data_IF_784665079853
#
_entry.id   IF_784665079853
#
_cell.length_a   1.000
_cell.length_b   1.000
_cell.length_c   1.000
_cell.angle_alpha   90.00
_cell.angle_beta   90.00
_cell.angle_gamma   90.00
#
_symmetry.space_group_name_H-M   'P 1'
#
loop_
_entity.id
_entity.type
_entity.pdbx_description
1 polymer ?
#
# COMPACT_ATOMS: atom_id res chain seq x y z
N UNK A 1 -0.19 15.13 7.85
CA UNK A 1 1.49 15.45 7.26
C UNK A 1 1.21 16.15 6.12
N UNK A 2 1.03 16.42 4.95
CA UNK A 2 0.37 16.61 3.88
C UNK A 2 -0.10 18.21 4.90
N UNK A 3 -1.15 17.90 5.55
CA UNK A 3 -1.34 19.79 6.00
C UNK A 3 -0.16 20.40 6.79
N UNK A 4 0.95 19.10 6.97
CA UNK A 4 2.37 20.39 7.81
C UNK A 4 3.22 20.69 7.16
N UNK A 5 3.19 19.16 6.01
CA UNK A 5 5.11 19.27 5.29
C UNK A 5 4.70 20.02 3.42
N UNK A 6 3.25 19.94 3.28
CA UNK A 6 2.93 19.97 1.94
C UNK A 6 3.10 19.03 0.96
N UNK A 7 3.15 17.84 1.61
CA UNK A 7 3.99 16.93 0.80
C UNK A 7 3.43 15.32 1.70
N UNK A 8 3.12 14.26 0.46
CA UNK A 8 2.60 12.86 0.76
C UNK A 8 3.76 11.77 0.75
N UNK A 9 5.21 12.36 1.04
CA UNK A 9 5.95 11.58 1.16
C UNK A 9 6.04 10.82 1.93
N UNK A 10 6.59 9.26 1.30
CA UNK A 10 6.08 7.92 2.70
C UNK A 10 6.61 8.14 4.03
N UNK A 11 7.99 8.74 3.84
CA UNK A 11 8.65 8.91 5.35
C UNK A 11 7.72 9.81 6.28
N UNK A 12 7.04 11.06 5.71
CA UNK A 12 6.29 12.07 6.96
C UNK A 12 4.88 10.88 6.93
N UNK A 13 4.57 10.14 5.95
CA UNK A 13 3.30 8.96 6.66
C UNK A 13 3.42 7.95 7.41
N UNK A 14 4.36 7.40 7.47
CA UNK A 14 5.42 6.46 8.57
C UNK A 14 5.88 6.75 9.66
N UNK A 15 6.49 7.78 9.52
CA UNK A 15 6.68 8.55 10.89
C UNK A 15 5.62 9.14 11.82
N UNK A 16 5.05 9.44 11.08
CA UNK A 16 3.80 10.59 11.79
C UNK A 16 2.50 10.02 12.02
N UNK A 17 2.40 9.39 11.22
CA UNK A 17 1.06 8.09 11.13
C UNK A 17 0.58 7.00 12.07
N UNK A 18 1.77 6.81 12.75
CA UNK A 18 1.04 5.79 14.01
C UNK A 18 0.77 6.23 15.09
N UNK A 19 1.28 7.40 15.70
CA UNK A 19 1.21 8.26 16.53
C UNK A 19 -0.73 8.85 16.18
N UNK A 20 -1.20 9.01 15.30
CA UNK A 20 -1.95 9.95 14.81
C UNK A 20 -3.29 8.61 14.62
N UNK A 21 -3.03 7.65 13.93
CA UNK A 21 -4.13 6.33 14.23
C UNK A 21 -4.23 5.80 15.46
N UNK A 22 -3.52 5.82 16.01
CA UNK A 22 -3.35 5.28 17.73
C UNK A 22 -4.59 6.12 17.95
N UNK A 23 -4.07 7.27 18.26
CA UNK A 23 -5.01 8.28 18.87
C UNK A 23 -6.65 8.03 18.70
N UNK A 24 -7.09 8.28 16.94
CA UNK A 24 -7.92 7.96 16.47
C UNK A 24 -8.86 6.81 17.33
N UNK A 25 -8.04 5.68 16.39
CA UNK A 25 -8.29 3.84 17.30
C UNK A 25 -9.12 4.04 18.62
N UNK A 26 -8.31 4.49 19.45
CA UNK A 26 -8.25 4.25 21.02
C UNK A 26 -9.68 5.11 21.23
N UNK A 27 -10.04 6.31 20.84
CA UNK A 27 -11.01 6.73 20.75
C UNK A 27 -12.42 6.01 20.59
N UNK A 28 -12.43 5.33 19.66
CA UNK A 28 -13.45 5.00 19.11
C UNK A 28 -13.47 3.50 20.20
N UNK A 29 -13.11 3.48 21.00
CA UNK A 29 -12.91 2.30 21.49
C UNK A 29 -12.74 0.72 20.68
N UNK A 30 -11.77 0.88 20.01
CA UNK A 30 -10.74 -0.45 19.48
C UNK A 30 -10.13 -0.90 19.94
N UNK A 31 -10.02 -2.07 19.76
CA UNK A 31 -9.18 -3.54 20.76
C UNK A 31 -7.52 -2.90 20.30
N UNK A 32 -7.07 -3.25 21.35
CA UNK A 32 -5.68 -2.79 21.33
C UNK A 32 -4.82 -3.55 19.87
N UNK A 33 -5.12 -4.90 19.83
CA UNK A 33 -4.72 -6.09 19.25
C UNK A 33 -4.67 -5.17 17.55
N UNK A 34 -6.12 -4.87 17.22
CA UNK A 34 -6.14 -4.31 16.02
C UNK A 34 -5.68 -2.61 16.03
N UNK A 35 -5.40 -1.96 16.86
CA UNK A 35 -4.84 -0.57 17.12
C UNK A 35 -3.16 -0.86 16.81
N UNK A 36 -2.42 -2.02 17.54
CA UNK A 36 -0.88 -2.74 17.00
C UNK A 36 -0.94 -3.01 15.93
N UNK A 37 -1.56 -3.81 15.02
CA UNK A 37 -1.71 -3.86 13.86
C UNK A 37 -1.34 -2.77 12.81
N UNK A 38 -2.40 -1.86 13.29
CA UNK A 38 -2.80 -0.91 12.27
C UNK A 38 -1.44 -0.33 12.94
N UNK A 39 -0.97 -0.11 13.17
CA UNK A 39 0.17 1.19 13.82
C UNK A 39 1.03 0.70 13.09
N UNK A 40 1.45 -0.57 13.19
CA UNK A 40 2.56 -1.78 12.97
C UNK A 40 2.65 -1.17 11.17
N UNK A 41 1.16 -1.77 10.31
CA UNK A 41 1.63 -1.53 9.10
C UNK A 41 1.83 0.04 8.37
N UNK A 42 0.69 0.85 9.25
CA UNK A 42 1.49 2.18 8.76
C UNK A 42 2.90 2.38 8.84
N UNK A 43 3.48 1.64 9.88
CA UNK A 43 5.24 2.67 9.93
C UNK A 43 5.62 1.86 8.86
N UNK A 44 5.74 1.08 8.52
CA UNK A 44 6.40 0.67 7.31
C UNK A 44 5.72 0.23 6.00
N UNK A 45 4.38 0.65 5.93
CA UNK A 45 4.42 0.34 4.46
C UNK A 45 4.55 0.72 3.16
N UNK A 46 5.41 1.90 2.96
CA UNK A 46 6.62 1.82 1.92
C UNK A 46 7.23 1.06 1.77
N UNK A 47 7.73 0.60 3.02
CA UNK A 47 9.09 -0.52 3.67
C UNK A 47 9.20 -1.78 3.54
N UNK A 48 8.33 -2.43 2.87
CA UNK A 48 8.00 -3.79 3.84
C UNK A 48 9.13 -4.74 4.20
N UNK A 49 9.19 -5.20 5.42
CA UNK A 49 10.53 -6.05 6.03
C UNK A 49 10.23 -6.92 5.11
N UNK A 50 11.07 -8.34 5.18
CA UNK A 50 11.20 -9.69 4.84
C UNK A 50 10.53 -10.72 5.20
N UNK A 51 9.36 -10.58 5.72
CA UNK A 51 8.26 -11.02 6.73
C UNK A 51 7.53 -9.90 7.12
N UNK A 52 6.18 -10.08 6.16
CA UNK A 52 4.63 -9.19 7.10
C UNK A 52 3.03 -10.11 6.84
N UNK A 53 2.68 -9.72 7.93
CA UNK A 53 1.48 -10.46 7.76
C UNK A 53 0.56 -10.06 6.76
N UNK A 54 -0.33 -10.76 6.47
CA UNK A 54 -1.55 -11.37 5.76
C UNK A 54 -1.79 -9.95 5.03
N UNK A 55 -2.52 -9.12 6.49
CA UNK A 55 -2.95 -7.91 6.43
C UNK A 55 -2.18 -6.44 5.66
N UNK A 56 -0.66 -6.54 6.03
CA UNK A 56 0.13 -5.98 5.84
C UNK A 56 -0.05 -6.22 4.31
N UNK A 57 0.13 -7.11 4.20
CA UNK A 57 0.35 -7.88 2.54
C UNK A 57 -0.95 -7.17 1.56
N UNK A 58 -1.94 -7.44 2.24
CA UNK A 58 -3.35 -7.38 0.94
C UNK A 58 -3.47 -5.65 1.25
N UNK A 59 -2.82 -4.34 2.36
CA UNK A 59 -3.09 -3.02 2.11
C UNK A 59 -2.24 -2.67 1.23
N UNK A 60 -1.12 -3.69 1.15
CA UNK A 60 0.44 -2.90 -0.05
C UNK A 60 0.08 -3.23 -1.21
N UNK A 61 -0.28 -4.52 -1.66
CA UNK A 61 -0.76 -4.89 -2.93
C UNK A 61 -1.90 -3.84 -3.29
N UNK A 62 -3.23 -3.23 -2.78
CA UNK A 62 -3.70 -2.58 -2.52
C UNK A 62 -3.23 -1.05 -3.06
N UNK A 63 -2.50 -0.80 -2.29
CA UNK A 63 -2.25 0.47 -2.79
C UNK A 63 -0.78 0.86 -3.64
N UNK A 64 -0.13 -0.22 -3.91
CA UNK A 64 0.93 -0.60 -5.04
C UNK A 64 -0.10 -1.10 -6.84
N UNK A 65 -1.14 -1.61 -6.45
CA UNK A 65 -2.45 -1.69 -7.37
C UNK A 65 -2.66 -0.10 -8.03
N UNK A 66 -3.32 0.46 -6.85
CA UNK A 66 -4.17 2.05 -7.10
C UNK A 66 -2.88 2.91 -7.70
N UNK A 67 -1.69 3.07 -6.93
CA UNK A 67 -0.58 3.81 -8.00
C UNK A 67 0.29 3.28 -9.08
N UNK A 68 0.23 1.94 -9.31
CA UNK A 68 0.55 1.78 -10.44
C UNK A 68 -0.40 1.91 -11.78
N UNK A 69 -2.00 2.20 -11.38
CA UNK A 69 -3.12 2.48 -12.48
C UNK A 69 -2.48 4.17 -13.02
N UNK A 70 -2.60 4.90 -11.66
CA UNK A 70 -2.11 6.21 -11.94
C UNK A 70 -1.48 6.99 -12.25
N UNK A 71 0.20 6.21 -12.03
CA UNK A 71 1.12 5.85 -13.22
C UNK A 71 0.76 5.76 -14.30
N UNK A 72 0.07 4.62 -14.82
CA UNK A 72 0.40 4.02 -16.42
C UNK A 72 -0.81 4.86 -16.88
N UNK A 73 -1.70 5.34 -16.61
CA UNK A 73 -2.41 6.56 -16.80
C UNK A 73 -2.09 7.75 -17.43
N UNK A 74 -1.14 8.14 -16.94
CA UNK A 74 0.18 9.16 -16.85
C UNK A 74 1.50 9.33 -17.85
N UNK A 75 1.88 8.28 -17.65
CA UNK A 75 2.98 7.86 -18.08
C UNK A 75 3.09 6.29 -18.85
N UNK A 76 2.63 5.27 -20.07
CA UNK A 76 2.09 4.30 -20.07
C UNK A 76 3.53 3.06 -20.38
N UNK A 77 3.37 2.80 -19.37
CA UNK A 77 4.74 1.39 -18.89
C UNK A 77 4.38 0.22 -20.12
N UNK A 78 5.40 -0.14 -20.24
CA UNK A 78 5.65 -1.73 -21.36
C UNK A 78 4.61 -2.59 -20.60
N UNK A 79 4.31 -3.68 -21.55
CA UNK A 79 3.85 -4.70 -21.15
C UNK A 79 4.75 -5.96 -19.81
N UNK A 80 5.79 -5.52 -20.65
CA UNK A 80 6.93 -6.53 -19.68
C UNK A 80 7.07 -5.31 -18.44
N UNK A 81 7.41 -4.86 -17.88
CA UNK A 81 7.90 -3.79 -17.39
C UNK A 81 6.17 -4.00 -15.93
N UNK A 82 5.23 -4.13 -16.31
CA UNK A 82 3.77 -4.50 -16.00
C UNK A 82 3.94 -5.67 -15.49
N UNK A 83 4.16 -6.51 -15.96
CA UNK A 83 4.62 -7.98 -16.00
C UNK A 83 5.47 -8.04 -14.74
N UNK A 84 6.66 -7.69 -14.37
CA UNK A 84 7.92 -7.45 -13.73
C UNK A 84 7.28 -7.13 -12.32
N UNK A 85 6.38 -6.30 -12.85
CA UNK A 85 5.90 -5.30 -11.73
C UNK A 85 4.76 -6.17 -10.80
N UNK A 86 4.06 -7.29 -11.33
CA UNK A 86 2.91 -8.11 -10.70
C UNK A 86 3.64 -9.51 -10.52
N UNK A 87 4.90 -9.82 -10.78
CA UNK A 87 5.62 -10.70 -10.30
C UNK A 87 6.27 -10.80 -9.26
N UNK A 88 7.08 -9.28 -8.98
CA UNK A 88 8.43 -9.13 -8.02
C UNK A 88 7.82 -8.64 -6.70
N UNK A 89 6.81 -7.55 -6.76
CA UNK A 89 6.52 -6.69 -6.04
C UNK A 89 4.87 -6.94 -5.48
N UNK A 90 3.47 -7.49 -6.11
CA UNK A 90 2.99 -8.00 -5.45
C UNK A 90 3.07 -9.40 -4.42
N UNK A 91 2.89 -9.08 -3.82
CA UNK A 91 2.88 -10.30 -2.33
C UNK A 91 1.34 -11.53 -2.25
N UNK A 92 0.61 -11.11 -2.69
CA UNK A 92 -0.69 -12.00 -2.50
C UNK A 92 -1.08 -12.25 -4.24
N UNK A 93 -1.28 -13.71 -4.43
CA UNK A 93 -2.02 -14.48 -5.34
C UNK A 93 -3.37 -13.80 -5.69
N UNK A 94 -3.95 -13.07 -5.27
CA UNK A 94 -5.19 -12.12 -5.62
C UNK A 94 -5.06 -11.20 -6.27
N UNK A 95 -3.95 -10.53 -5.94
CA UNK A 95 -3.80 -9.05 -6.19
C UNK A 95 -3.45 -9.55 -7.87
N UNK A 96 -2.15 -10.37 -7.50
CA UNK A 96 -1.32 -10.48 -9.10
C UNK A 96 -2.58 -10.84 -10.17
N UNK A 97 -3.45 -11.39 -9.62
CA UNK A 97 -4.54 -11.96 -10.59
C UNK A 97 -5.42 -10.63 -11.14
N UNK A 98 -5.75 -10.19 -10.20
CA UNK A 98 -6.31 -8.57 -10.47
C UNK A 98 -5.36 -7.84 -10.79
N UNK A 99 -4.42 -7.58 -10.73
CA UNK A 99 -3.16 -6.82 -11.50
C UNK A 99 -3.04 -7.15 -12.75
N UNK A 100 -3.20 -8.29 -13.47
CA UNK A 100 -3.07 -9.02 -14.68
C UNK A 100 -4.19 -8.41 -15.43
N UNK A 101 -5.91 -8.77 -14.30
CA UNK A 101 -7.08 -8.26 -15.27
C UNK A 101 -7.29 -6.92 -15.58
N UNK A 102 -6.20 -6.02 -15.02
CA UNK A 102 -6.36 -4.40 -15.04
C UNK A 102 -5.63 -4.01 -15.98
N UNK A 103 -4.43 -4.54 -15.93
CA UNK A 103 -3.25 -4.10 -16.84
C UNK A 103 -2.92 -4.92 -17.93
N UNK A 104 -3.31 -6.03 -18.40
CA UNK A 104 -2.76 -6.85 -19.49
C UNK A 104 -4.08 -7.16 -20.05
N UNK A 105 -5.03 -7.47 -19.82
CA UNK A 105 -6.26 -7.99 -20.30
C UNK A 105 -6.92 -7.38 -20.18
N UNK A 106 -7.07 -6.14 -19.96
CA UNK A 106 -8.29 -5.18 -20.05
C UNK A 106 -7.51 -4.05 -21.26
N UNK A 107 -8.52 -3.47 -21.71
CA UNK A 107 -8.03 -2.22 -22.61
C UNK A 107 -8.23 -1.35 -21.81
N UNK A 108 -7.11 -0.39 -21.58
CA UNK A 108 -6.63 0.68 -20.56
C UNK A 108 -5.97 1.85 -22.19
#
# INVERSE_FOLDING_TARGET
PEKRYNSSAAKYQEELGPPVARKILEKLGAKKELIDEVCDIISHHHHPRKQETLNFKVLYDADLITNLEEKHKKEPLSKDELKRIIEERLFTESAKRLAREIFLEGDI
#
